data_IF_971560792735
#
_entry.id   IF_971560792735
#
_cell.length_a   1.000
_cell.length_b   1.000
_cell.length_c   1.000
_cell.angle_alpha   90.00
_cell.angle_beta   90.00
_cell.angle_gamma   90.00
#
_symmetry.space_group_name_H-M   'P 1'
#
loop_
_entity.id
_entity.type
_entity.pdbx_description
1 polymer ?
#
# COMPACT_ATOMS: atom_id res chain seq x y z
N UNK A 1 -5.35 -0.53 -2.17
CA UNK A 1 -6.42 -0.58 -2.79
C UNK A 1 -5.83 -0.42 -4.45
N UNK A 2 -5.50 -1.73 -5.19
CA UNK A 2 -5.32 -2.05 -6.41
C UNK A 2 -6.28 -1.17 -7.52
N UNK A 3 -5.30 -0.55 -8.50
CA UNK A 3 -6.63 0.37 -9.55
C UNK A 3 -6.60 -0.87 -10.53
N UNK A 4 -7.78 -1.64 -10.55
CA UNK A 4 -8.72 -2.47 -11.33
C UNK A 4 -8.24 -1.68 -12.84
N UNK A 5 -8.63 -2.83 -13.72
CA UNK A 5 -8.50 -2.19 -14.84
C UNK A 5 -9.92 -1.18 -15.49
N UNK A 6 -10.91 -1.24 -14.93
CA UNK A 6 -12.20 -0.33 -14.40
C UNK A 6 -11.86 0.42 -13.82
N UNK A 7 -10.90 0.68 -12.63
CA UNK A 7 -11.04 2.33 -12.05
C UNK A 7 -10.13 3.39 -12.24
N UNK A 8 -11.34 4.31 -11.90
CA UNK A 8 -10.56 5.89 -12.54
C UNK A 8 -10.51 6.25 -11.40
N UNK A 9 -9.48 7.20 -10.83
CA UNK A 9 -9.15 7.66 -9.44
C UNK A 9 -8.80 9.50 -10.38
N UNK A 10 -9.24 10.43 -10.16
CA UNK A 10 -9.31 11.95 -10.08
C UNK A 10 -8.94 12.45 -8.53
N UNK A 11 -8.00 12.79 -8.57
CA UNK A 11 -7.06 13.30 -7.60
C UNK A 11 -7.38 15.09 -7.47
N UNK A 12 -7.67 15.78 -6.31
CA UNK A 12 -7.77 17.30 -6.26
C UNK A 12 -6.86 17.92 -5.16
N UNK A 13 -6.03 18.61 -5.67
CA UNK A 13 -5.06 19.51 -4.55
C UNK A 13 -5.78 20.68 -4.11
N UNK A 14 -5.97 21.23 -3.36
CA UNK A 14 -6.70 22.23 -3.18
C UNK A 14 -5.74 22.81 -1.66
N UNK A 15 -4.61 23.87 -2.23
CA UNK A 15 -4.25 24.61 -1.01
C UNK A 15 -5.48 25.41 -0.12
N UNK A 16 -6.11 25.00 0.81
CA UNK A 16 -6.68 25.60 1.87
C UNK A 16 -5.89 26.96 2.92
N UNK A 17 -4.65 26.76 3.26
CA UNK A 17 -4.01 27.74 3.73
C UNK A 17 -2.45 27.53 3.12
N UNK A 18 -1.51 28.44 4.31
CA UNK A 18 0.21 28.11 3.51
C UNK A 18 0.66 26.78 3.43
N UNK A 19 0.17 26.61 4.81
CA UNK A 19 1.01 24.90 5.21
C UNK A 19 0.14 23.87 5.21
N UNK A 20 -1.20 24.08 4.81
CA UNK A 20 -2.38 23.09 4.46
C UNK A 20 -3.17 22.67 3.22
N UNK A 21 -2.95 21.57 2.34
CA UNK A 21 -3.57 21.36 1.32
C UNK A 21 -4.64 20.33 1.82
N UNK A 22 -5.99 20.30 1.67
CA UNK A 22 -6.92 19.49 1.29
C UNK A 22 -6.74 18.65 -0.13
N UNK A 23 -6.45 17.35 0.37
CA UNK A 23 -6.42 16.19 -0.46
C UNK A 23 -7.62 15.40 -1.01
N UNK A 24 -8.24 15.48 -2.30
CA UNK A 24 -9.67 14.86 -2.39
C UNK A 24 -9.51 13.82 -3.21
N UNK A 25 -10.00 12.60 -3.20
CA UNK A 25 -9.90 11.77 -4.30
C UNK A 25 -11.46 11.19 -4.74
N UNK A 26 -11.50 10.78 -6.24
CA UNK A 26 -12.68 10.26 -6.17
C UNK A 26 -12.52 9.26 -7.22
N UNK A 27 -12.85 8.10 -6.45
CA UNK A 27 -12.59 7.01 -7.41
C UNK A 27 -14.32 6.42 -7.84
N UNK A 28 -13.69 5.87 -9.08
CA UNK A 28 -15.10 5.56 -9.73
C UNK A 28 -14.80 4.07 -9.92
N UNK A 29 -15.13 2.71 -10.40
CA UNK A 29 -15.07 1.69 -10.55
C UNK A 29 -16.19 1.34 -10.79
N UNK A 30 -17.02 0.86 -11.82
CA UNK A 30 -18.60 0.18 -11.55
C UNK A 30 -18.45 -1.47 -12.06
N UNK A 31 -17.25 -1.90 -11.78
CA UNK A 31 -17.24 -3.27 -11.49
C UNK A 31 -16.88 -3.46 -9.99
N UNK A 32 -16.58 -2.99 -9.23
CA UNK A 32 -16.28 -3.21 -7.82
C UNK A 32 -17.41 -2.16 -7.08
N UNK A 33 -17.88 -1.04 -7.28
CA UNK A 33 -18.85 -0.11 -6.72
C UNK A 33 -20.14 0.09 -7.35
N UNK A 34 -21.45 0.43 -6.80
CA UNK A 34 -22.22 0.90 -6.95
C UNK A 34 -22.78 2.42 -7.72
N UNK A 35 -21.58 3.29 -7.12
CA UNK A 35 -20.98 4.42 -7.44
C UNK A 35 -20.19 4.95 -7.16
N UNK A 36 -19.94 5.94 -7.50
CA UNK A 36 -18.82 6.61 -7.54
C UNK A 36 -18.65 7.15 -5.58
N UNK A 37 -17.07 6.85 -5.08
CA UNK A 37 -17.05 7.28 -3.74
C UNK A 37 -15.98 8.49 -3.61
N UNK A 38 -15.78 9.17 -2.65
CA UNK A 38 -14.78 10.45 -2.56
C UNK A 38 -14.26 10.48 -1.03
N UNK A 39 -13.31 10.47 -0.75
CA UNK A 39 -12.29 10.39 0.85
C UNK A 39 -11.62 12.18 0.35
N UNK A 40 -11.24 12.35 1.72
CA UNK A 40 -10.52 13.72 1.63
C UNK A 40 -9.53 13.53 3.20
N UNK A 41 -8.64 13.62 2.59
CA UNK A 41 -7.03 14.03 2.71
C UNK A 41 -6.48 15.11 3.06
N UNK A 42 -6.54 16.17 4.90
CA UNK A 42 -5.89 17.25 4.72
C UNK A 42 -4.93 16.53 5.24
N UNK A 43 -3.71 17.59 4.06
CA UNK A 43 -2.47 17.34 4.50
C UNK A 43 -1.89 18.98 5.03
N UNK A 44 -0.87 18.42 5.92
CA UNK A 44 -0.31 19.67 6.58
C UNK A 44 1.55 19.36 6.45
N UNK A 45 1.79 20.48 6.32
CA UNK A 45 3.37 20.82 5.53
C UNK A 45 4.24 20.35 6.93
N UNK A 46 4.89 19.29 6.69
CA UNK A 46 5.69 19.47 7.45
C UNK A 46 7.31 20.22 7.76
N UNK A 47 8.07 20.72 8.98
CA UNK A 47 8.76 21.43 9.12
C UNK A 47 9.85 20.71 8.76
N UNK A 48 9.95 19.64 8.12
CA UNK A 48 11.38 18.74 7.59
C UNK A 48 11.15 18.14 6.99
N UNK A 49 12.78 16.88 6.57
CA UNK A 49 12.19 16.23 5.42
C UNK A 49 11.54 15.15 5.39
N UNK A 50 10.66 14.95 3.93
CA UNK A 50 9.34 13.67 3.99
C UNK A 50 10.26 12.21 3.27
N UNK A 51 10.66 11.83 4.24
CA UNK A 51 11.39 10.12 3.85
C UNK A 51 10.47 9.81 3.28
N UNK A 52 10.50 8.86 2.28
CA UNK A 52 10.08 7.19 1.62
C UNK A 52 9.87 6.42 2.64
N UNK A 53 8.66 5.93 3.07
CA UNK A 53 8.45 4.83 3.51
C UNK A 53 8.36 3.70 2.71
N UNK A 54 9.51 3.23 2.55
CA UNK A 54 9.93 1.85 1.41
C UNK A 54 9.68 0.77 2.19
N UNK A 55 8.73 0.25 2.86
CA UNK A 55 8.72 -0.96 3.79
C UNK A 55 7.92 -1.70 3.29
N UNK A 56 7.67 -1.68 1.96
CA UNK A 56 7.25 -3.07 1.42
C UNK A 56 8.24 -3.43 0.11
N UNK A 57 8.71 -2.85 -0.38
CA UNK A 57 10.17 -3.27 -0.80
C UNK A 57 11.49 -4.13 -0.36
N UNK A 58 11.37 -5.40 -0.27
CA UNK A 58 12.31 -5.81 0.78
C UNK A 58 11.77 -6.49 1.60
N UNK A 59 10.40 -7.17 1.72
CA UNK A 59 9.74 -8.00 3.22
C UNK A 59 10.49 -9.54 2.87
N UNK A 60 11.66 -10.05 2.85
CA UNK A 60 12.38 -11.20 3.10
C UNK A 60 11.90 -11.80 4.05
N UNK A 61 10.94 -11.75 5.18
CA UNK A 61 10.56 -12.61 6.07
C UNK A 61 9.83 -13.37 5.78
N UNK A 62 8.93 -13.58 4.99
CA UNK A 62 8.00 -14.39 4.38
C UNK A 62 9.17 -15.58 3.25
N UNK A 63 9.81 -15.17 2.55
CA UNK A 63 11.05 -15.52 2.36
C UNK A 63 11.79 -16.53 3.34
N UNK A 64 12.25 -16.15 4.18
CA UNK A 64 13.23 -16.48 5.17
C UNK A 64 12.61 -17.43 5.59
N UNK A 65 11.23 -16.86 6.15
CA UNK A 65 10.11 -18.04 7.01
C UNK A 65 10.30 -19.59 6.33
N UNK A 66 9.88 -19.14 5.21
CA UNK A 66 9.38 -20.63 3.77
C UNK A 66 10.86 -21.34 3.97
N UNK A 67 11.96 -20.36 4.11
CA UNK A 67 13.18 -21.51 3.67
C UNK A 67 13.63 -22.47 4.87
N UNK A 68 13.47 -22.21 5.97
CA UNK A 68 13.81 -22.34 7.29
C UNK A 68 12.83 -23.93 7.27
N UNK A 69 11.29 -23.50 7.45
CA UNK A 69 10.75 -24.39 7.09
C UNK A 69 10.92 -25.97 6.55
N UNK A 70 11.47 -25.35 5.15
CA UNK A 70 11.61 -26.38 4.26
C UNK A 70 13.45 -27.16 4.48
N UNK A 71 13.69 -26.34 4.93
CA UNK A 71 15.35 -26.75 5.87
C UNK A 71 15.16 -28.10 6.92
N UNK A 72 13.85 -27.82 7.80
CA UNK A 72 13.79 -28.67 8.63
C UNK A 72 12.79 -29.57 8.36
N UNK A 73 12.42 -29.56 7.30
CA UNK A 73 11.63 -30.75 6.61
C UNK A 73 12.68 -31.81 5.96
N UNK A 74 13.68 -31.28 5.47
CA UNK A 74 14.70 -31.97 4.49
C UNK A 74 15.83 -32.66 5.50
N UNK A 75 15.88 -32.29 6.93
CA UNK A 75 16.54 -32.15 7.86
C UNK A 75 15.51 -33.72 8.52
N UNK A 76 14.31 -33.72 8.67
CA UNK A 76 13.73 -34.43 9.42
C UNK A 76 13.90 -35.56 8.43
N UNK A 77 13.28 -35.74 6.51
CA UNK A 77 13.43 -36.52 6.11
C UNK A 77 15.25 -37.63 5.49
N UNK A 78 16.53 -36.75 5.88
CA UNK A 78 16.88 -37.32 5.91
C UNK A 78 17.74 -38.08 7.13
N UNK A 79 16.74 -37.73 8.28
CA UNK A 79 17.37 -38.70 9.98
C UNK A 79 16.33 -39.73 9.65
N UNK A 80 15.46 -39.69 8.91
CA UNK A 80 14.36 -41.12 8.68
C UNK A 80 14.76 -42.07 7.84
N UNK A 81 15.90 -41.77 6.96
CA UNK A 81 16.91 -42.80 6.09
C UNK A 81 18.25 -43.50 6.76
#
# INVERSE_FOLDING_TARGET
FGAGRHTTVVERFTRTAEDTIDYQIVVTDPTEYSTPWTAAIPMTALGGQLYEYACHEGNYAMANILSGARAEEQAAETATH
#
